data_IF_997780647168
#
_entry.id   IF_997780647168
#
_cell.length_a   1.000
_cell.length_b   1.000
_cell.length_c   1.000
_cell.angle_alpha   90.00
_cell.angle_beta   90.00
_cell.angle_gamma   90.00
#
_symmetry.space_group_name_H-M   'P 1'
#
loop_
_entity.id
_entity.type
_entity.pdbx_description
1 polymer ?
#
# COMPACT_ATOMS: atom_id res chain seq x y z
N UNK A 1 15.78 -4.99 23.67
CA UNK A 1 15.90 -5.12 22.50
C UNK A 1 17.25 -4.82 22.27
N UNK A 2 17.83 -5.15 21.31
CA UNK A 2 19.47 -5.46 20.59
C UNK A 2 19.82 -4.43 20.35
N UNK A 3 21.08 -3.23 20.37
CA UNK A 3 21.44 -2.25 20.16
C UNK A 3 21.29 -2.12 18.44
N UNK A 4 21.17 -3.07 17.69
CA UNK A 4 21.27 -3.71 16.10
C UNK A 4 19.77 -3.51 15.78
N UNK A 5 18.36 -3.56 16.64
CA UNK A 5 17.54 -3.59 16.80
C UNK A 5 16.85 -1.91 15.60
N UNK A 6 15.85 -2.18 14.65
CA UNK A 6 15.23 -1.58 13.83
C UNK A 6 13.84 -0.86 13.80
N UNK A 7 13.66 -0.05 14.03
CA UNK A 7 11.89 -0.15 14.05
C UNK A 7 11.35 1.17 12.85
N UNK A 8 10.15 0.52 12.39
CA UNK A 8 10.13 1.37 10.54
C UNK A 8 8.71 1.63 11.30
N UNK A 9 8.62 3.24 11.43
CA UNK A 9 7.39 3.85 11.95
C UNK A 9 6.75 4.25 10.51
N UNK A 10 5.82 3.29 9.74
CA UNK A 10 4.55 3.02 8.51
C UNK A 10 4.22 5.03 8.58
N UNK A 11 4.22 5.15 7.23
CA UNK A 11 4.14 6.59 7.17
C UNK A 11 3.07 6.43 5.67
N UNK A 12 2.73 7.28 5.13
CA UNK A 12 1.54 7.25 3.92
C UNK A 12 2.10 6.79 2.70
N UNK A 13 3.32 7.23 2.36
CA UNK A 13 4.02 6.64 1.10
C UNK A 13 5.27 5.82 1.64
N UNK A 14 5.36 5.70 2.85
CA UNK A 14 6.97 4.28 2.80
C UNK A 14 6.87 4.35 4.82
N UNK A 15 7.81 4.59 5.00
CA UNK A 15 8.50 4.58 6.34
C UNK A 15 9.10 5.05 6.82
N UNK A 16 9.45 5.85 7.92
CA UNK A 16 10.72 6.54 8.69
C UNK A 16 11.43 5.05 9.80
N UNK A 17 12.70 4.73 9.11
CA UNK A 17 13.45 3.83 9.72
C UNK A 17 14.14 4.65 11.76
N UNK A 18 14.02 4.18 12.23
CA UNK A 18 15.36 4.16 13.29
C UNK A 18 15.92 3.52 13.80
N UNK A 19 17.10 3.67 14.36
CA UNK A 19 18.16 2.43 14.99
C UNK A 19 17.49 2.39 16.47
N UNK A 20 17.09 1.30 17.50
CA UNK A 20 16.54 1.52 18.51
C UNK A 20 17.06 1.34 19.49
N UNK A 21 17.47 1.72 20.64
CA UNK A 21 17.61 0.92 21.82
C UNK A 21 17.09 1.61 23.07
N UNK A 22 16.50 0.01 23.84
CA UNK A 22 16.22 0.09 25.06
C UNK A 22 16.35 -0.14 26.01
N UNK A 23 18.01 -0.74 26.27
CA UNK A 23 18.56 -1.30 26.90
C UNK A 23 19.96 -0.52 27.26
N UNK A 24 19.60 1.14 27.84
CA UNK A 24 20.26 1.50 28.22
C UNK A 24 20.00 2.08 29.68
N UNK A 25 21.68 2.91 30.35
CA UNK A 25 21.33 2.94 31.80
C UNK A 25 20.09 3.60 32.33
N UNK A 26 19.39 4.63 31.56
CA UNK A 26 17.89 5.62 31.69
C UNK A 26 16.70 4.83 31.73
N UNK A 27 17.33 3.56 30.91
CA UNK A 27 15.59 2.50 30.63
C UNK A 27 14.99 3.03 29.63
N UNK A 28 15.80 4.54 28.99
CA UNK A 28 14.59 4.84 27.83
C UNK A 28 14.88 4.77 26.62
N UNK A 29 13.51 4.35 25.72
CA UNK A 29 13.60 4.21 24.48
C UNK A 29 14.59 5.61 23.84
N UNK A 30 15.86 5.14 23.59
CA UNK A 30 15.96 5.85 22.02
C UNK A 30 16.23 5.46 20.75
N UNK A 31 15.90 6.66 20.15
CA UNK A 31 15.38 6.12 18.62
C UNK A 31 16.33 7.06 17.79
N UNK A 32 17.35 6.87 17.09
CA UNK A 32 18.13 7.60 15.74
C UNK A 32 17.12 6.93 14.57
N UNK A 33 17.34 8.42 13.69
CA UNK A 33 16.74 8.07 12.83
C UNK A 33 17.57 8.20 11.70
N UNK A 34 17.32 6.98 10.66
CA UNK A 34 19.02 6.44 9.66
C UNK A 34 18.23 6.57 8.64
N UNK A 35 16.96 6.36 8.31
CA UNK A 35 16.53 6.45 6.88
C UNK A 35 14.99 6.40 6.47
N UNK A 36 14.96 7.55 5.56
CA UNK A 36 13.72 7.40 5.35
C UNK A 36 13.46 6.52 3.94
N UNK A 37 12.41 6.18 3.58
CA UNK A 37 11.64 5.17 2.74
C UNK A 37 10.69 5.40 2.30
N UNK A 38 10.76 5.96 0.60
CA UNK A 38 9.55 5.62 -0.24
C UNK A 38 9.02 4.81 -0.92
N UNK A 39 7.88 4.25 -0.81
CA UNK A 39 7.77 2.80 -1.28
C UNK A 39 7.31 3.28 -2.76
N UNK A 40 6.51 4.08 -3.11
CA UNK A 40 6.24 4.22 -4.22
C UNK A 40 7.66 4.22 -6.03
N UNK A 41 8.33 5.29 -5.18
CA UNK A 41 10.03 4.82 -6.24
C UNK A 41 10.94 4.22 -5.53
N UNK A 42 10.72 3.47 -4.16
CA UNK A 42 11.57 2.57 -4.03
C UNK A 42 13.39 2.81 -3.37
N UNK A 43 13.02 4.30 -3.76
CA UNK A 43 14.24 5.16 -2.48
C UNK A 43 14.22 5.31 -1.73
N UNK A 44 15.61 4.95 -0.61
CA UNK A 44 15.69 4.98 0.54
C UNK A 44 16.98 5.60 1.05
N UNK A 45 16.45 7.37 1.31
CA UNK A 45 17.07 8.14 1.98
C UNK A 45 18.16 8.12 3.31
N UNK A 46 19.68 7.60 3.37
CA UNK A 46 20.04 7.13 4.15
C UNK A 46 20.83 8.66 5.08
N UNK A 47 20.58 8.36 6.50
CA UNK A 47 20.48 9.73 7.51
C UNK A 47 21.51 8.95 8.80
N UNK A 48 21.43 10.23 9.67
CA UNK A 48 21.90 9.57 10.70
C UNK A 48 23.71 9.39 10.67
N UNK A 49 24.18 9.61 12.38
CA UNK A 49 25.73 9.75 12.62
C UNK A 49 25.74 8.63 13.79
N UNK A 50 26.38 7.35 13.48
CA UNK A 50 26.79 6.99 11.97
C UNK A 50 25.62 6.70 11.04
N UNK A 51 26.21 6.42 9.42
CA UNK A 51 24.96 6.39 8.71
C UNK A 51 24.40 4.86 8.97
N UNK A 52 23.59 4.47 8.47
CA UNK A 52 23.03 3.28 8.19
C UNK A 52 24.41 2.20 7.86
N UNK A 53 25.03 0.96 8.46
CA UNK A 53 25.74 -0.45 8.25
C UNK A 53 25.24 -1.09 6.84
N UNK A 54 26.05 -1.63 6.49
CA UNK A 54 25.33 -2.03 5.88
C UNK A 54 24.50 -3.55 5.90
N UNK A 55 24.68 -4.09 6.87
CA UNK A 55 23.85 -4.81 7.43
C UNK A 55 22.34 -3.96 7.82
N UNK A 56 22.35 -3.33 8.34
CA UNK A 56 20.88 -2.49 8.58
C UNK A 56 20.35 -2.23 7.45
N UNK A 57 21.14 -1.67 6.39
CA UNK A 57 20.90 -1.43 5.08
C UNK A 57 20.05 -2.39 4.16
N UNK A 58 20.65 -3.75 4.31
CA UNK A 58 19.94 -5.04 4.35
C UNK A 58 18.87 -5.21 4.52
N UNK A 59 18.44 -4.66 6.09
CA UNK A 59 17.82 -5.09 6.79
C UNK A 59 16.57 -4.00 5.89
N UNK A 60 16.62 -3.10 5.89
CA UNK A 60 15.89 -1.54 5.36
C UNK A 60 15.44 -2.39 3.64
N UNK A 61 16.02 -2.65 2.47
CA UNK A 61 15.77 -2.61 1.58
C UNK A 61 14.90 -4.24 1.74
N UNK A 62 15.33 -5.40 2.14
CA UNK A 62 14.56 -6.55 2.80
C UNK A 62 12.75 -6.20 3.43
N UNK A 63 12.72 -5.36 3.71
CA UNK A 63 11.50 -4.36 4.60
C UNK A 63 11.13 -3.66 3.46
N UNK A 64 11.59 -3.02 2.59
CA UNK A 64 11.10 -2.79 1.22
C UNK A 64 9.99 -3.46 0.32
N UNK A 65 11.19 -4.79 0.41
CA UNK A 65 10.50 -5.59 -0.98
C UNK A 65 9.24 -6.21 -0.72
N UNK A 66 9.19 -6.64 1.04
CA UNK A 66 8.19 -7.02 1.52
C UNK A 66 6.56 -6.20 1.60
N UNK A 67 7.41 -5.03 1.85
CA UNK A 67 6.14 -4.10 2.08
C UNK A 67 5.40 -3.54 0.33
N UNK A 68 6.31 -3.83 -0.21
CA UNK A 68 5.57 -3.83 -1.70
C UNK A 68 4.75 -4.94 -1.77
N UNK A 69 4.85 -5.77 -1.16
CA UNK A 69 4.26 -7.16 -1.76
C UNK A 69 3.13 -7.37 -0.96
N UNK A 70 3.28 -6.54 0.31
CA UNK A 70 1.92 -6.26 1.34
C UNK A 70 1.01 -5.50 0.50
N UNK A 71 1.51 -4.35 -0.60
CA UNK A 71 0.46 -3.33 -0.59
C UNK A 71 -0.25 -3.43 -1.55
N UNK A 72 0.45 -4.42 -2.76
CA UNK A 72 0.11 -5.25 -3.93
C UNK A 72 -0.79 -6.32 -3.47
N UNK A 73 -0.78 -7.70 -2.68
CA UNK A 73 -2.01 -8.06 -1.72
C UNK A 73 -3.29 -7.04 -1.26
N UNK A 74 -3.13 -6.19 -0.78
CA UNK A 74 -3.88 -5.26 -0.30
C UNK A 74 -4.81 -4.86 -1.56
N UNK A 75 -3.98 -4.31 -2.26
CA UNK A 75 -4.77 -3.45 -3.89
C UNK A 75 -5.72 -4.85 -3.67
N UNK A 76 -5.31 -5.83 -4.44
CA UNK A 76 -6.22 -7.15 -4.80
C UNK A 76 -7.26 -7.19 -4.15
N UNK A 77 -6.89 -7.53 -2.91
CA UNK A 77 -7.79 -7.68 -1.64
C UNK A 77 -8.69 -6.72 -1.75
N UNK A 78 -8.67 -5.34 -1.75
CA UNK A 78 -9.68 -4.17 -2.57
C UNK A 78 -10.34 -4.51 -3.49
N UNK A 79 -9.64 -4.94 -4.28
CA UNK A 79 -10.47 -5.23 -6.05
C UNK A 79 -11.60 -6.40 -5.38
N UNK A 80 -11.55 -7.54 -4.37
CA UNK A 80 -12.47 -8.08 -4.60
C UNK A 80 -13.07 -7.97 -3.64
N UNK A 81 -13.41 -6.71 -2.77
CA UNK A 81 -14.09 -6.35 -1.88
C UNK A 81 -15.02 -5.01 -2.39
N UNK A 82 -13.90 -4.39 -3.97
CA UNK A 82 -15.02 -3.96 -5.08
C UNK A 82 -16.25 -4.77 -5.35
N UNK A 83 -16.00 -5.98 -6.02
CA UNK A 83 -16.77 -7.05 -6.53
C UNK A 83 -17.60 -6.86 -5.58
N UNK A 84 -17.82 -7.54 -4.28
CA UNK A 84 -18.78 -7.68 -3.41
C UNK A 84 -19.49 -6.41 -3.43
N UNK A 85 -19.30 -5.14 -3.22
CA UNK A 85 -19.74 -3.96 -3.07
C UNK A 85 -20.32 -3.41 -4.08
N UNK A 86 -20.15 -3.74 -5.47
CA UNK A 86 -20.69 -3.72 -6.97
C UNK A 86 -22.04 -4.83 -6.94
N UNK A 87 -21.91 -5.89 -6.31
CA UNK A 87 -22.82 -6.96 -6.28
C UNK A 87 -23.84 -6.47 -5.55
N UNK A 88 -23.72 -6.06 -4.15
CA UNK A 88 -24.28 -5.20 -2.98
C UNK A 88 -25.42 -4.61 -3.43
N UNK A 89 -24.59 -2.98 -4.74
CA UNK A 89 -25.19 -2.22 -4.86
C UNK A 89 -26.01 -2.68 -6.31
N UNK A 90 -25.67 -3.40 -6.97
CA UNK A 90 -27.16 -3.83 -7.80
C UNK A 90 -27.99 -4.40 -6.99
N UNK A 91 -27.99 -5.37 -6.47
CA UNK A 91 -29.20 -5.63 -4.93
C UNK A 91 -29.94 -4.89 -4.97
N UNK A 92 -29.46 -3.57 -3.99
CA UNK A 92 -29.72 -2.70 -3.50
C UNK A 92 -30.77 -1.46 -4.37
N UNK A 93 -29.85 -1.10 -5.87
CA UNK A 93 -30.51 -0.64 -6.91
C UNK A 93 -31.80 -1.12 -7.34
N UNK A 94 -31.78 -2.39 -7.57
CA UNK A 94 -33.23 -3.38 -8.12
C UNK A 94 -34.11 -2.96 -7.33
N UNK A 95 -33.95 -3.32 -5.45
CA UNK A 95 -34.85 -3.40 -4.85
C UNK A 95 -35.11 -2.71 -3.80
N UNK A 96 -34.25 -1.49 -3.74
CA UNK A 96 -34.70 -0.55 -2.74
C UNK A 96 -34.51 1.24 -2.81
N UNK A 97 -33.49 1.22 -4.28
CA UNK A 97 -33.36 2.91 -4.32
C UNK A 97 -34.73 3.04 -5.38
N UNK A 98 -34.75 4.43 -4.91
CA UNK A 98 -36.08 5.02 -5.45
C UNK A 98 -35.51 6.11 -6.64
N UNK A 99 -36.40 6.59 -7.37
CA UNK A 99 -35.42 7.39 -8.45
C UNK A 99 -34.51 8.42 -8.44
N UNK A 100 -35.06 9.38 -7.27
CA UNK A 100 -34.14 10.21 -6.94
C UNK A 100 -32.85 9.94 -6.53
N UNK A 101 -33.16 9.19 -6.05
CA UNK A 101 -31.25 7.84 -5.87
C UNK A 101 -30.85 8.03 -6.76
N UNK A 102 -31.13 7.06 -7.65
CA UNK A 102 -30.73 6.95 -8.96
C UNK A 102 -30.20 7.76 -9.73
N UNK A 103 -30.65 8.73 -9.93
CA UNK A 103 -30.68 9.90 -11.05
C UNK A 103 -29.06 10.44 -10.26
N UNK A 104 -28.62 10.16 -8.69
CA UNK A 104 -27.51 10.98 -8.27
C UNK A 104 -26.38 10.23 -8.92
N UNK A 105 -26.41 8.77 -8.98
CA UNK A 105 -25.13 8.34 -9.29
C UNK A 105 -25.05 7.26 -10.58
N UNK A 106 -26.34 7.34 -11.62
CA UNK A 106 -26.60 6.28 -12.33
C UNK A 106 -25.18 6.73 -13.71
N UNK A 107 -25.35 7.63 -14.03
CA UNK A 107 -24.76 8.36 -15.52
C UNK A 107 -23.15 8.18 -14.67
N UNK A 108 -22.50 8.85 -13.84
CA UNK A 108 -21.32 8.22 -13.72
C UNK A 108 -21.00 7.10 -12.99
N UNK A 109 -22.00 6.28 -12.85
CA UNK A 109 -21.15 4.80 -12.34
C UNK A 109 -21.20 3.89 -13.63
N UNK A 110 -22.32 4.32 -14.14
CA UNK A 110 -22.32 3.62 -15.70
C UNK A 110 -20.76 4.01 -16.73
N UNK A 111 -20.47 5.21 -16.61
CA UNK A 111 -19.15 5.42 -16.75
C UNK A 111 -18.15 5.07 -16.23
N UNK A 112 -17.98 5.46 -14.98
CA UNK A 112 -16.82 4.08 -14.62
C UNK A 112 -16.80 2.82 -14.50
N UNK A 113 -17.93 2.54 -15.29
CA UNK A 113 -17.85 0.49 -14.93
C UNK A 113 -17.23 0.44 -16.61
N UNK A 114 -18.02 1.53 -17.27
CA UNK A 114 -17.75 1.10 -19.04
C UNK A 114 -16.20 1.70 -19.10
N UNK A 115 -15.14 2.81 -18.55
CA UNK A 115 -14.00 3.07 -18.79
C UNK A 115 -13.02 1.96 -17.72
N UNK A 116 -13.38 1.12 -16.95
CA UNK A 116 -13.07 0.17 -15.80
C UNK A 116 -12.66 -1.55 -17.39
N UNK A 117 -14.07 -1.81 -17.89
CA UNK A 117 -14.24 -2.16 -18.56
C UNK A 117 -13.74 -2.52 -19.92
N UNK A 118 -13.17 -1.52 -20.32
CA UNK A 118 -12.58 -1.40 -21.70
C UNK A 118 -11.02 -1.65 -21.46
N UNK A 119 -10.24 -1.06 -20.24
CA UNK A 119 -8.84 -1.29 -19.59
C UNK A 119 -9.33 -3.13 -19.86
N UNK A 120 -9.98 -3.39 -18.96
CA UNK A 120 -9.84 -4.76 -18.43
C UNK A 120 -9.78 -5.81 -19.88
N UNK A 121 -10.66 -5.43 -20.76
CA UNK A 121 -10.87 -5.77 -22.09
C UNK A 121 -9.89 -5.99 -22.60
N UNK A 122 -9.23 -4.85 -22.74
CA UNK A 122 -7.91 -4.98 -23.87
C UNK A 122 -6.67 -5.36 -23.25
N UNK A 123 -6.03 -5.62 -21.81
CA UNK A 123 -5.44 -6.00 -20.78
C UNK A 123 -5.63 -7.60 -21.01
N UNK A 124 -7.01 -8.10 -21.01
CA UNK A 124 -7.22 -9.69 -21.17
C UNK A 124 -6.38 -9.99 -23.05
N UNK A 125 -7.40 -9.38 -23.76
CA UNK A 125 -6.69 -9.37 -25.27
C UNK A 125 -5.13 -9.39 -25.59
N UNK A 126 -4.47 -8.23 -24.99
CA UNK A 126 -2.69 -8.61 -24.84
C UNK A 126 -1.95 -9.74 -24.66
N UNK A 127 -2.98 -9.75 -23.19
CA UNK A 127 -2.11 -11.59 -22.83
C UNK A 127 -2.45 -12.61 -23.40
N UNK A 128 -3.72 -12.51 -24.12
CA UNK A 128 -3.59 -13.82 -25.02
C UNK A 128 -2.58 -13.81 -26.20
N UNK A 129 -2.51 -12.35 -27.03
CA UNK A 129 -1.54 -12.27 -28.02
C UNK A 129 -0.33 -12.16 -27.58
N UNK A 130 0.37 -12.85 -26.30
CA UNK A 130 1.44 -12.47 -25.89
C UNK A 130 2.23 -13.74 -26.19
N UNK A 131 1.51 -14.70 -26.43
CA UNK A 131 1.67 -16.77 -25.98
C UNK A 131 2.04 -16.97 -27.66
#
# INVERSE_FOLDING_TARGET
MRPDSLYFRVRENGAVVFRVDTENRQRRIEMDQIAVINVNNGQIKEQGDPPPTSEEMARIEAWLAERKAVLETRTVDDIFRAIDHLNLTAQWAQSKADDAQLEQFTDQLLMAMHDLRMVLVRKKADRMNRD
#
